data_IF_516702470633
#
_entry.id   IF_516702470633
#
_cell.length_a   1.000
_cell.length_b   1.000
_cell.length_c   1.000
_cell.angle_alpha   90.00
_cell.angle_beta   90.00
_cell.angle_gamma   90.00
#
_symmetry.space_group_name_H-M   'P 1'
#
loop_
_entity.id
_entity.type
_entity.pdbx_description
1 polymer ?
#
# COMPACT_ATOMS: atom_id res chain seq x y z
N UNK A 1 44.24 -24.26 13.30
CA UNK A 1 42.95 -24.55 13.92
C UNK A 1 41.91 -23.60 13.55
N UNK A 2 40.94 -24.03 13.30
CA UNK A 2 39.61 -23.39 13.46
C UNK A 2 39.07 -21.42 12.77
N UNK A 3 38.56 -21.32 12.29
CA UNK A 3 37.41 -20.52 12.56
C UNK A 3 36.24 -20.65 10.88
N UNK A 4 34.79 -21.24 10.90
CA UNK A 4 34.77 -21.63 10.29
C UNK A 4 33.62 -20.49 9.71
N UNK A 5 33.44 -20.30 8.10
CA UNK A 5 32.60 -19.65 7.53
C UNK A 5 31.86 -19.97 7.03
N UNK A 6 30.49 -19.52 7.44
CA UNK A 6 29.03 -20.02 7.13
C UNK A 6 28.91 -19.06 6.10
N UNK A 7 28.10 -19.53 5.04
CA UNK A 7 27.33 -18.96 3.85
C UNK A 7 26.02 -19.02 3.91
N UNK A 8 25.08 -18.44 4.83
CA UNK A 8 23.82 -18.64 4.14
C UNK A 8 22.50 -17.43 4.76
N UNK A 9 22.39 -16.84 4.36
CA UNK A 9 21.24 -15.48 3.95
C UNK A 9 21.57 -15.01 2.71
N UNK A 10 20.70 -15.89 1.61
CA UNK A 10 20.70 -15.36 0.70
C UNK A 10 19.68 -16.13 -0.38
N UNK A 11 18.64 -16.22 0.46
CA UNK A 11 17.34 -17.16 -0.17
C UNK A 11 16.13 -16.20 0.66
N UNK A 12 14.89 -15.34 0.33
CA UNK A 12 14.55 -14.80 1.19
C UNK A 12 13.63 -13.58 -0.02
N UNK A 13 13.96 -12.96 -0.35
CA UNK A 13 13.64 -11.35 -0.82
C UNK A 13 13.34 -11.44 -2.13
N UNK A 14 13.08 -12.56 -2.94
CA UNK A 14 12.80 -12.61 -4.36
C UNK A 14 11.15 -13.11 -4.82
N UNK A 15 10.41 -13.34 -3.98
CA UNK A 15 8.97 -14.31 -4.17
C UNK A 15 7.98 -12.87 -3.92
N UNK A 16 8.28 -12.08 -3.44
CA UNK A 16 7.06 -10.70 -3.09
C UNK A 16 7.00 -10.07 -4.40
N UNK A 17 7.24 -10.21 -5.64
CA UNK A 17 7.46 -9.08 -6.49
C UNK A 17 6.16 -9.69 -7.89
N UNK A 18 6.00 -10.99 -7.67
CA UNK A 18 5.34 -11.82 -8.42
C UNK A 18 3.87 -11.56 -8.66
N UNK A 19 3.47 -11.65 -7.15
CA UNK A 19 2.02 -11.62 -6.96
C UNK A 19 0.62 -10.86 -7.05
N UNK A 20 1.46 -9.54 -7.19
CA UNK A 20 0.48 -8.19 -7.55
C UNK A 20 0.48 -8.02 -9.30
N UNK A 21 1.12 -9.09 -9.89
CA UNK A 21 1.76 -8.78 -11.25
C UNK A 21 0.24 -9.34 -11.74
N UNK A 22 -0.71 -10.31 -11.44
CA UNK A 22 -1.76 -11.17 -11.84
C UNK A 22 -3.09 -10.70 -11.08
N UNK A 23 -3.27 -9.91 -10.49
CA UNK A 23 -4.74 -10.02 -9.79
C UNK A 23 -5.97 -8.36 -11.08
N UNK A 24 -5.47 -7.54 -11.86
CA UNK A 24 -5.56 -6.83 -12.44
C UNK A 24 -6.14 -7.17 -14.37
N UNK A 25 -5.44 -8.39 -14.49
CA UNK A 25 -5.82 -8.98 -16.26
C UNK A 25 -7.22 -9.62 -15.87
N UNK A 26 -8.22 -9.38 -16.72
CA UNK A 26 -9.32 -10.41 -16.54
C UNK A 26 -9.91 -11.01 -15.80
N UNK A 27 -11.28 -9.57 -15.74
CA UNK A 27 -12.25 -10.64 -15.86
C UNK A 27 -13.45 -10.78 -17.19
N UNK A 28 -13.54 -11.83 -17.13
CA UNK A 28 -15.49 -11.85 -17.20
C UNK A 28 -16.17 -12.78 -15.89
N UNK A 29 -16.99 -12.54 -15.56
CA UNK A 29 -17.85 -13.68 -14.60
C UNK A 29 -19.53 -13.66 -15.57
N UNK A 30 -20.43 -14.44 -15.44
CA UNK A 30 -19.93 -16.61 -15.00
C UNK A 30 -20.70 -17.25 -15.68
N UNK A 31 -20.60 -18.44 -15.23
CA UNK A 31 -21.86 -18.65 -14.67
C UNK A 31 -21.54 -19.69 -13.86
N UNK A 32 -22.76 -20.02 -12.54
CA UNK A 32 -22.79 -20.93 -11.44
C UNK A 32 -22.89 -22.29 -11.91
N UNK A 33 -21.90 -23.28 -11.16
CA UNK A 33 -22.83 -24.27 -10.05
C UNK A 33 -21.80 -25.45 -9.41
N UNK A 34 -22.37 -25.59 -9.00
CA UNK A 34 -21.91 -27.39 -7.84
C UNK A 34 -20.82 -27.09 -6.95
N UNK A 35 -20.76 -27.26 -5.81
CA UNK A 35 -19.96 -28.32 -5.10
C UNK A 35 -18.50 -28.42 -5.84
N UNK A 36 -17.39 -27.73 -5.04
CA UNK A 36 -15.92 -28.41 -5.37
C UNK A 36 -15.57 -28.17 -3.68
N UNK A 37 -15.61 -29.26 -2.66
CA UNK A 37 -14.91 -29.27 -1.93
C UNK A 37 -13.92 -28.53 -1.77
N UNK A 38 -13.02 -27.12 -1.52
CA UNK A 38 -11.89 -26.55 -1.69
C UNK A 38 -10.93 -27.25 -1.33
N UNK A 39 -10.17 -27.89 -1.86
CA UNK A 39 -8.56 -28.73 -1.65
C UNK A 39 -7.68 -27.71 -1.13
N UNK A 40 -7.27 -28.25 0.07
CA UNK A 40 -6.49 -27.65 0.89
C UNK A 40 -5.35 -26.87 0.85
N UNK A 41 -4.69 -26.56 -0.53
CA UNK A 41 -3.98 -25.33 -1.23
C UNK A 41 -4.73 -24.42 -1.40
N UNK A 42 -5.81 -24.20 -1.63
CA UNK A 42 -6.95 -23.30 -1.93
C UNK A 42 -7.03 -22.30 -0.29
N UNK A 43 -7.07 -23.42 0.74
CA UNK A 43 -7.41 -22.90 1.86
C UNK A 43 -6.18 -21.69 2.19
N UNK A 44 -4.66 -22.01 1.66
CA UNK A 44 -3.62 -21.06 2.17
C UNK A 44 -3.51 -19.57 1.50
N UNK A 45 -4.42 -19.62 0.28
CA UNK A 45 -4.65 -18.57 -0.21
C UNK A 45 -6.06 -17.04 0.44
N UNK A 46 -6.62 -18.20 1.02
CA UNK A 46 -7.27 -17.24 1.59
C UNK A 46 -6.51 -17.07 3.43
N UNK A 47 -5.98 -15.67 3.34
CA UNK A 47 -5.04 -15.26 4.10
C UNK A 47 -6.38 -14.83 5.10
N UNK A 48 -6.22 -14.54 6.40
CA UNK A 48 -6.83 -14.47 7.77
C UNK A 48 -8.23 -13.54 7.12
N UNK A 49 -8.99 -13.71 7.40
CA UNK A 49 -10.47 -12.85 7.07
C UNK A 49 -10.21 -11.37 7.25
N UNK A 50 -10.44 -10.47 6.59
CA UNK A 50 -10.10 -9.08 7.12
C UNK A 50 -10.96 -8.60 8.21
N UNK A 51 -10.26 -7.87 8.81
CA UNK A 51 -11.33 -7.24 10.22
C UNK A 51 -11.49 -6.17 9.85
N UNK A 52 -12.92 -6.48 9.36
CA UNK A 52 -13.83 -5.72 8.93
C UNK A 52 -14.12 -3.89 9.97
N UNK A 53 -13.93 -4.39 11.07
CA UNK A 53 -14.07 -2.98 11.99
C UNK A 53 -12.70 -2.55 11.91
N UNK A 54 -11.43 -3.01 11.91
CA UNK A 54 -10.38 -2.47 12.01
C UNK A 54 -9.96 -1.84 10.77
N UNK A 55 -10.51 -2.55 9.71
CA UNK A 55 -10.57 -1.78 7.78
C UNK A 55 -11.61 -0.84 8.03
N UNK A 56 -12.82 -0.66 8.93
CA UNK A 56 -13.71 0.42 8.65
C UNK A 56 -12.92 1.67 9.55
N UNK A 57 -12.65 1.46 10.33
CA UNK A 57 -11.92 2.68 11.38
C UNK A 57 -10.63 3.03 10.24
N UNK A 58 -9.52 2.28 9.86
CA UNK A 58 -9.07 2.62 8.94
C UNK A 58 -9.21 3.41 7.64
N UNK A 59 -10.59 3.08 7.43
CA UNK A 59 -10.79 3.88 6.05
C UNK A 59 -11.26 5.35 6.51
N UNK A 60 -11.78 5.23 7.39
CA UNK A 60 -12.15 6.26 8.04
C UNK A 60 -11.67 7.31 8.37
N UNK A 61 -10.47 6.91 9.12
CA UNK A 61 -9.20 7.85 9.12
C UNK A 61 -8.46 8.67 8.18
N UNK A 62 -8.26 7.29 6.67
CA UNK A 62 -7.92 7.55 5.29
C UNK A 62 -8.97 9.03 4.59
N UNK A 63 -10.18 8.93 4.82
CA UNK A 63 -11.10 9.40 4.17
C UNK A 63 -11.21 10.73 4.53
N UNK A 64 -10.50 11.19 6.22
CA UNK A 64 -10.57 12.08 6.48
C UNK A 64 -8.96 13.27 6.08
N UNK A 65 -8.47 12.24 5.76
CA UNK A 65 -7.16 12.68 5.82
C UNK A 65 -5.68 12.81 4.95
N UNK A 66 -6.60 11.87 3.43
CA UNK A 66 -6.35 11.28 2.31
C UNK A 66 -6.92 12.97 1.57
N UNK A 67 -6.40 13.76 0.30
CA UNK A 67 -6.52 14.46 -0.16
C UNK A 67 -8.46 13.99 -0.78
N UNK A 68 -9.25 14.93 -1.33
CA UNK A 68 -10.45 14.85 -1.98
C UNK A 68 -10.30 14.01 -3.28
N UNK A 69 -11.12 12.87 -3.59
CA UNK A 69 -11.12 12.65 -4.35
C UNK A 69 -11.02 12.90 -5.40
N UNK A 70 -10.07 13.34 -6.69
CA UNK A 70 -9.92 13.62 -8.16
C UNK A 70 -10.99 12.65 -8.67
N UNK A 71 -11.59 13.18 -9.85
CA UNK A 71 -12.41 13.62 -10.48
C UNK A 71 -11.86 13.15 -11.77
N UNK A 72 -12.04 11.83 -12.44
CA UNK A 72 -11.51 11.12 -13.94
C UNK A 72 -12.98 11.20 -14.81
N UNK A 73 -12.67 12.15 -15.41
CA UNK A 73 -14.09 12.40 -16.28
C UNK A 73 -15.19 11.66 -15.43
N UNK A 74 -16.30 10.71 -15.39
CA UNK A 74 -17.89 10.50 -14.27
C UNK A 74 -17.17 9.65 -13.39
N UNK A 75 -15.75 9.35 -13.51
CA UNK A 75 -15.38 8.66 -12.27
C UNK A 75 -15.17 9.43 -10.81
N UNK A 76 -15.31 9.41 -9.79
CA UNK A 76 -14.61 9.41 -8.44
C UNK A 76 -13.60 8.68 -7.99
N UNK A 77 -12.88 8.79 -8.03
CA UNK A 77 -12.06 7.60 -7.27
C UNK A 77 -11.59 8.23 -5.99
N UNK A 78 -12.01 6.69 -4.50
CA UNK A 78 -11.83 7.12 -3.41
C UNK A 78 -10.63 6.23 -2.98
N UNK A 79 -10.03 6.38 -1.82
CA UNK A 79 -9.19 5.57 -0.92
C UNK A 79 -9.34 4.21 -0.75
N UNK A 80 -8.73 3.38 -0.71
CA UNK A 80 -9.29 2.03 -0.73
C UNK A 80 -8.50 1.80 0.31
N UNK A 81 -8.80 0.93 1.68
CA UNK A 81 -8.00 0.36 2.71
C UNK A 81 -8.58 -0.96 2.76
N UNK A 82 -7.78 -2.32 2.91
CA UNK A 82 -7.96 -3.29 3.46
C UNK A 82 -7.08 -3.64 5.10
N UNK A 83 -7.76 -4.43 5.98
CA UNK A 83 -6.71 -4.50 7.01
C UNK A 83 -6.76 -5.82 7.46
N UNK A 84 -5.68 -6.42 7.73
CA UNK A 84 -5.19 -8.13 8.30
C UNK A 84 -5.24 -7.95 9.50
N UNK A 85 -5.36 -8.76 10.46
CA UNK A 85 -5.13 -8.59 11.46
C UNK A 85 -4.09 -10.27 11.75
N UNK A 86 -3.03 -10.43 12.48
CA UNK A 86 -2.24 -11.89 12.28
C UNK A 86 -1.59 -11.69 13.58
N UNK A 87 -1.24 -12.98 14.15
CA UNK A 87 -0.62 -13.16 15.14
C UNK A 87 0.74 -12.03 15.12
N UNK A 88 1.46 -11.54 14.21
CA UNK A 88 2.54 -10.71 14.11
C UNK A 88 1.68 -9.10 14.35
N UNK A 89 0.64 -9.20 14.58
CA UNK A 89 -0.36 -7.89 14.61
C UNK A 89 -1.19 -7.47 13.19
N UNK A 90 -1.17 -6.14 13.55
CA UNK A 90 -2.33 -5.61 12.45
C UNK A 90 -1.32 -4.67 11.20
N UNK A 91 -2.26 -4.91 9.86
CA UNK A 91 -1.40 -4.58 8.71
C UNK A 91 -2.28 -3.78 7.87
N UNK A 92 -2.35 -2.79 7.61
CA UNK A 92 -3.23 -1.90 6.79
C UNK A 92 -2.86 -1.67 5.58
N UNK A 93 -3.19 -2.14 4.28
CA UNK A 93 -2.99 -1.91 2.68
C UNK A 93 -3.80 -0.86 2.20
N UNK A 94 -3.41 0.12 1.93
CA UNK A 94 -4.29 1.54 1.74
C UNK A 94 -4.02 2.25 0.31
N UNK A 95 -4.56 2.27 -0.82
CA UNK A 95 -4.44 2.99 -2.08
C UNK A 95 -5.16 4.44 -1.50
N UNK A 96 -4.32 5.30 -2.02
CA UNK A 96 -4.45 6.49 -2.20
C UNK A 96 -4.80 7.62 -3.65
N UNK A 97 -5.96 7.84 -3.92
CA UNK A 97 -5.50 8.77 -5.12
C UNK A 97 -4.82 10.32 -4.83
N UNK A 98 -3.64 9.96 -5.58
CA UNK A 98 -2.98 11.57 -5.28
C UNK A 98 -3.57 12.42 -5.78
N UNK A 99 -2.99 13.88 -5.39
CA UNK A 99 -3.56 15.00 -6.21
C UNK A 99 -2.34 15.78 -6.94
N UNK A 100 -2.33 15.98 -8.19
CA UNK A 100 -1.26 16.41 -8.96
C UNK A 100 -1.90 17.87 -9.04
N UNK A 101 -1.06 19.13 -8.94
CA UNK A 101 -1.24 20.03 -10.20
C UNK A 101 -0.49 20.08 -11.17
N UNK A 102 -1.86 20.61 -12.34
CA UNK A 102 -1.29 21.13 -13.07
C UNK A 102 -0.32 21.53 -14.25
N UNK A 103 1.20 21.10 -14.42
CA UNK A 103 1.97 22.03 -15.18
C UNK A 103 2.78 22.31 -14.07
N UNK A 104 2.94 21.53 -12.85
CA UNK A 104 4.29 21.49 -12.01
C UNK A 104 5.32 20.75 -12.54
N UNK A 105 6.83 21.28 -12.42
CA UNK A 105 7.80 20.13 -12.37
C UNK A 105 7.18 18.80 -11.67
N UNK A 106 7.76 17.73 -12.42
CA UNK A 106 7.83 16.55 -12.10
C UNK A 106 8.46 15.85 -10.58
N UNK A 107 9.55 16.44 -10.04
CA UNK A 107 10.14 16.65 -9.21
C UNK A 107 9.01 17.27 -7.87
N UNK A 108 8.97 18.74 -7.43
CA UNK A 108 7.67 18.98 -6.99
C UNK A 108 6.55 18.50 -6.76
N UNK A 109 5.94 17.79 -7.66
CA UNK A 109 4.91 16.97 -7.68
C UNK A 109 5.18 15.67 -7.16
N UNK A 110 6.09 15.28 -7.09
CA UNK A 110 6.60 13.86 -6.27
C UNK A 110 6.67 14.29 -5.25
N UNK A 111 7.51 15.63 -4.51
CA UNK A 111 7.16 15.85 -3.32
C UNK A 111 6.19 15.97 -2.62
N UNK A 112 5.05 16.82 -3.25
CA UNK A 112 3.75 16.88 -2.83
C UNK A 112 2.97 15.12 -2.80
N UNK A 113 3.31 14.47 -3.77
CA UNK A 113 2.71 12.98 -3.46
C UNK A 113 3.21 12.60 -2.16
N UNK A 114 4.44 12.53 -2.13
CA UNK A 114 4.89 11.98 -0.60
C UNK A 114 4.72 12.77 0.89
N UNK A 115 4.48 14.04 0.74
CA UNK A 115 3.75 14.62 1.90
C UNK A 115 2.14 14.22 1.98
N UNK A 116 1.57 13.97 0.48
CA UNK A 116 0.24 13.44 0.82
C UNK A 116 0.08 12.07 1.95
N UNK A 117 1.11 11.18 1.08
CA UNK A 117 1.34 9.76 1.89
C UNK A 117 1.62 9.99 2.99
N UNK A 118 3.04 10.55 4.00
CA UNK A 118 3.08 11.04 4.90
C UNK A 118 2.10 11.39 5.93
N UNK A 119 1.32 12.05 5.37
CA UNK A 119 -0.30 12.60 6.63
C UNK A 119 -0.87 11.37 6.85
N UNK A 120 -1.11 10.43 6.09
CA UNK A 120 -2.06 9.23 5.85
C UNK A 120 -1.26 8.47 6.93
N UNK A 121 0.14 8.24 6.87
CA UNK A 121 1.15 7.04 7.73
C UNK A 121 0.71 7.73 8.75
N UNK A 122 1.10 9.11 9.59
CA UNK A 122 1.17 9.72 10.57
C UNK A 122 -0.35 9.39 11.35
N UNK A 123 -1.43 9.62 10.26
CA UNK A 123 -2.79 9.47 11.14
C UNK A 123 -3.28 8.20 11.34
N UNK A 124 -2.93 7.12 10.41
CA UNK A 124 -3.17 6.12 10.65
C UNK A 124 -2.12 5.55 12.26
N UNK A 125 -1.35 6.04 12.09
CA UNK A 125 -0.33 5.24 13.26
C UNK A 125 -0.86 5.81 14.62
N UNK A 126 -0.75 6.85 14.83
CA UNK A 126 -1.86 8.05 15.79
C UNK A 126 -3.13 7.20 16.19
N UNK A 127 -3.56 7.06 15.17
CA UNK A 127 -5.53 6.61 15.34
C UNK A 127 -5.30 5.23 15.74
N UNK A 128 -4.41 4.27 15.46
CA UNK A 128 -4.30 2.73 15.93
C UNK A 128 -2.91 2.02 16.38
N UNK A 129 -3.06 2.55 17.72
CA UNK A 129 -1.65 1.50 18.44
C UNK A 129 -1.18 0.25 17.99
N UNK A 130 -2.31 -0.26 17.50
CA UNK A 130 -2.33 -1.67 17.64
C UNK A 130 -1.88 -1.96 16.30
N UNK A 131 -1.60 -1.35 15.00
CA UNK A 131 -1.15 -1.31 13.59
C UNK A 131 0.51 -1.09 13.69
N UNK A 132 1.07 -2.55 13.06
CA UNK A 132 2.49 -2.61 13.01
C UNK A 132 2.79 -2.24 11.69
N UNK A 133 2.10 -2.06 10.82
CA UNK A 133 2.50 -1.95 9.01
C UNK A 133 1.58 -0.99 8.60
N UNK A 134 1.50 -0.40 7.93
CA UNK A 134 1.37 0.54 6.75
C UNK A 134 1.75 0.15 5.30
N UNK A 135 1.15 -0.63 4.61
CA UNK A 135 1.26 -0.44 2.75
C UNK A 135 0.23 0.38 2.29
N UNK A 136 1.57 1.25 1.32
CA UNK A 136 0.80 2.87 0.73
C UNK A 136 1.13 2.11 -0.51
N UNK A 137 0.14 2.87 -1.78
CA UNK A 137 0.12 2.75 -3.06
C UNK A 137 -0.39 4.28 -3.53
N UNK A 138 0.42 5.05 -3.72
CA UNK A 138 0.02 6.27 -4.27
C UNK A 138 -0.19 6.19 -5.49
N UNK A 139 -2.09 6.82 -5.90
CA UNK A 139 -1.70 6.37 -7.68
C UNK A 139 -2.30 8.13 -8.01
N UNK A 140 -2.36 8.38 -9.36
CA UNK A 140 -2.55 8.74 -9.91
C UNK A 140 -3.71 8.85 -11.21
N UNK A 141 -4.72 9.60 -11.74
CA UNK A 141 -5.61 9.48 -12.44
C UNK A 141 -4.90 9.72 -13.98
N UNK A 142 -4.96 8.54 -15.07
CA UNK A 142 -4.74 8.76 -16.42
C UNK A 142 -5.49 9.51 -17.07
N UNK A 143 -5.28 9.74 -18.33
CA UNK A 143 -6.35 10.49 -19.64
C UNK A 143 -7.46 9.49 -19.51
N UNK A 144 -7.37 7.84 -19.57
CA UNK A 144 -7.99 7.05 -19.97
C UNK A 144 -9.21 6.35 -18.65
N UNK A 145 -9.01 7.40 -18.01
CA UNK A 145 -9.75 7.03 -16.84
C UNK A 145 -9.18 5.83 -15.79
N UNK A 146 -8.05 5.22 -16.28
CA UNK A 146 -7.53 4.40 -15.51
C UNK A 146 -6.81 4.73 -14.02
N UNK A 147 -6.20 4.31 -13.08
CA UNK A 147 -4.86 4.49 -12.55
C UNK A 147 -3.59 3.91 -12.07
N UNK A 148 -2.72 4.93 -12.47
CA UNK A 148 -1.48 4.52 -12.49
C UNK A 148 -0.65 4.88 -10.84
N UNK A 149 0.05 4.02 -10.66
CA UNK A 149 0.56 3.84 -9.35
C UNK A 149 1.79 4.60 -9.47
N UNK A 150 1.69 5.89 -8.86
CA UNK A 150 3.09 6.77 -8.41
C UNK A 150 4.08 6.49 -7.28
N UNK A 151 3.75 6.05 -6.09
CA UNK A 151 5.06 5.10 -4.96
C UNK A 151 4.09 4.27 -4.67
N UNK A 152 5.06 3.47 -4.16
CA UNK A 152 4.83 2.36 -3.50
C UNK A 152 5.89 2.51 -1.93
N UNK A 153 5.41 2.32 -0.91
CA UNK A 153 5.70 2.57 0.42
C UNK A 153 5.17 1.19 1.44
N UNK A 154 6.33 0.70 1.96
CA UNK A 154 5.97 -0.19 3.57
C UNK A 154 6.57 0.33 4.78
N UNK A 155 5.81 0.74 5.52
CA UNK A 155 6.45 2.08 6.91
C UNK A 155 5.78 0.52 7.79
N UNK A 156 6.74 0.93 8.98
CA UNK A 156 6.69 -0.22 9.81
C UNK A 156 6.28 1.09 11.22
N UNK A 157 5.48 0.66 12.24
CA UNK A 157 5.12 1.50 13.25
C UNK A 157 6.79 2.06 14.13
N UNK A 158 7.69 0.67 14.23
CA UNK A 158 8.79 0.77 15.23
C UNK A 158 9.57 2.37 14.16
N UNK A 159 9.68 2.05 12.91
CA UNK A 159 10.25 3.00 12.09
C UNK A 159 9.73 4.53 11.99
N UNK A 160 8.66 4.55 12.04
CA UNK A 160 7.87 5.58 12.22
C UNK A 160 8.15 6.47 13.44
N UNK A 161 7.95 5.71 14.28
CA UNK A 161 8.58 6.12 15.80
C UNK A 161 9.67 6.09 15.93
N UNK A 162 10.59 6.21 15.31
CA UNK A 162 12.41 6.62 15.44
C UNK A 162 12.47 8.17 14.85
N UNK A 163 11.23 8.59 13.81
CA UNK A 163 10.89 9.92 13.11
C UNK A 163 10.20 10.88 13.82
N UNK A 164 9.40 10.32 15.04
CA UNK A 164 8.10 10.92 15.67
C UNK A 164 7.29 11.31 14.45
N UNK A 165 7.31 11.82 13.24
CA UNK A 165 6.32 12.53 12.57
C UNK A 165 7.05 12.51 10.99
N UNK A 166 6.42 11.45 10.25
CA UNK A 166 6.97 11.44 8.66
C UNK A 166 6.50 13.25 7.91
N UNK A 167 7.47 13.23 7.28
CA UNK A 167 7.02 13.83 6.20
C UNK A 167 7.59 14.03 4.58
N UNK A 168 7.40 14.57 3.37
CA UNK A 168 7.50 14.22 2.02
C UNK A 168 9.17 13.53 2.14
N UNK A 169 9.99 14.26 2.94
CA UNK A 169 11.67 14.25 3.05
C UNK A 169 11.80 12.80 3.45
N UNK A 170 11.57 12.58 4.60
CA UNK A 170 11.70 11.43 5.55
C UNK A 170 11.05 9.99 5.12
N UNK A 171 9.88 10.44 4.44
CA UNK A 171 8.91 9.25 4.05
C UNK A 171 9.54 7.82 3.12
N UNK A 172 10.42 8.27 2.48
CA UNK A 172 11.59 7.07 1.72
C UNK A 172 12.37 6.57 2.76
N UNK A 173 13.10 7.27 3.67
CA UNK A 173 13.98 7.14 4.61
C UNK A 173 13.37 6.21 5.83
N UNK A 174 11.74 6.28 6.26
CA UNK A 174 11.34 5.34 7.26
C UNK A 174 11.28 4.34 6.73
N UNK A 175 10.84 4.00 5.18
CA UNK A 175 9.98 3.15 4.86
C UNK A 175 11.03 1.83 4.69
N UNK A 176 10.42 0.74 4.99
CA UNK A 176 10.90 -0.66 4.87
C UNK A 176 11.20 -1.16 3.91
N UNK A 177 10.61 -0.27 2.61
CA UNK A 177 10.83 -0.78 1.47
C UNK A 177 9.87 0.71 0.68
N UNK A 178 10.46 1.53 -0.12
CA UNK A 178 10.21 2.39 -0.90
C UNK A 178 10.39 2.02 -2.36
N UNK A 179 9.57 2.30 -3.57
CA UNK A 179 9.41 2.77 -5.15
C UNK A 179 8.56 3.88 -5.27
N UNK A 180 9.15 4.12 -6.50
CA UNK A 180 8.81 5.74 -7.34
C UNK A 180 8.88 4.89 -8.85
N UNK A 181 7.43 5.15 -9.07
CA UNK A 181 7.32 4.54 -10.62
C UNK A 181 8.01 5.26 -11.37
N UNK A 182 8.78 4.69 -12.62
CA UNK A 182 10.00 4.71 -13.36
C UNK A 182 9.66 6.12 -14.14
N UNK A 183 8.30 6.45 -14.64
CA UNK A 183 8.10 7.26 -15.38
C UNK A 183 7.89 8.59 -15.01
N UNK A 184 8.08 8.38 -13.97
CA UNK A 184 8.09 9.68 -12.81
C UNK A 184 9.23 10.38 -12.32
N UNK A 185 10.47 9.84 -12.77
CA UNK A 185 11.96 9.71 -12.56
C UNK A 185 12.87 10.08 -13.90
N UNK A 186 12.36 10.42 -14.84
CA UNK A 186 12.93 10.70 -16.25
C UNK A 186 12.41 12.19 -16.17
#
# INVERSE_FOLDING_TARGET
MNMKVRPLVLVGSVCLIAVVAWAIAVRPQPPRSEDMAATPAQQVLRGRPSDAAAQQRHLAVVTQVAPPPQRVGATMVAPIVETITSDEGVTSFVTIPLVWASGGEPAAQLEQAKQQLAVVVNQLFASDPALERIGLIGTYPQADGSESPAIFAVVAQAQWRQYQALDGATLNEAAQSFRIASELTQ
#
